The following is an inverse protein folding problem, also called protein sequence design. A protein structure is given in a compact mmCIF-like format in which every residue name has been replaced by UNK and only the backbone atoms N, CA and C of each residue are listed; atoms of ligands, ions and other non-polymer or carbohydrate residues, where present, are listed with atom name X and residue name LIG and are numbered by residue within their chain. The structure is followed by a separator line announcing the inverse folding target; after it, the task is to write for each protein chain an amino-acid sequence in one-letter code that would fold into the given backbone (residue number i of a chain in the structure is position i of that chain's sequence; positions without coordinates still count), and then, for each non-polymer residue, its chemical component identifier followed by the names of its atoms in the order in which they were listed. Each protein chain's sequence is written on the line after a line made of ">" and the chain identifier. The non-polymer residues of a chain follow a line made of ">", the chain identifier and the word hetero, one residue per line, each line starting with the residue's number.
data_IF_634651365858
#
_entry.id   IF_634651365858
#
_cell.length_a   1.000
_cell.length_b   1.000
_cell.length_c   1.000
_cell.angle_alpha   90.00
_cell.angle_beta   90.00
_cell.angle_gamma   90.00
#
_symmetry.space_group_name_H-M   'P 1'
#
loop_
_entity.id
_entity.type
_entity.pdbx_description
1 polymer ?
#
# COMPACT_ATOMS: atom_id res chain seq x y z
N UNK A 1 -22.25 32.02 29.69
CA UNK A 1 -22.19 30.97 28.74
C UNK A 1 -20.87 31.43 27.82
N UNK A 2 -19.68 31.14 28.32
CA UNK A 2 -18.21 31.33 27.51
C UNK A 2 -17.73 30.84 27.90
N UNK A 3 -17.03 29.52 28.61
CA UNK A 3 -16.39 28.44 29.10
C UNK A 3 -15.66 27.41 27.70
N UNK A 4 -16.72 27.34 26.57
CA UNK A 4 -15.86 26.59 26.05
C UNK A 4 -15.04 26.99 24.54
N UNK A 5 -14.75 27.96 24.47
CA UNK A 5 -14.15 28.41 23.57
C UNK A 5 -12.80 28.72 23.20
N UNK A 6 -11.96 28.72 24.95
CA UNK A 6 -10.93 28.75 24.82
C UNK A 6 -9.74 27.62 24.81
N UNK A 7 -10.30 26.18 25.14
CA UNK A 7 -10.06 25.06 25.63
C UNK A 7 -9.64 24.67 23.92
N UNK A 8 -10.59 24.87 23.26
CA UNK A 8 -10.44 24.38 21.43
C UNK A 8 -9.23 25.00 21.21
N UNK A 9 -9.30 26.20 21.04
CA UNK A 9 -7.68 27.11 20.64
C UNK A 9 -6.28 26.69 20.77
N UNK A 10 -6.43 26.52 22.19
CA UNK A 10 -5.07 25.81 22.84
C UNK A 10 -4.74 24.51 22.54
N UNK A 11 -5.72 23.47 22.31
CA UNK A 11 -5.56 22.39 22.18
C UNK A 11 -4.79 22.42 20.35
N UNK A 12 -5.56 23.42 19.61
CA UNK A 12 -5.11 23.54 17.99
C UNK A 12 -3.86 23.85 17.96
N UNK A 13 -3.30 25.33 18.88
CA UNK A 13 -1.90 25.62 18.80
C UNK A 13 -0.94 24.43 19.59
N UNK A 14 -1.12 23.85 20.38
CA UNK A 14 -0.50 22.59 20.91
C UNK A 14 -0.35 21.41 19.54
N UNK A 15 -1.40 21.01 19.37
CA UNK A 15 -1.47 19.94 18.03
C UNK A 15 -0.23 20.99 16.83
N UNK A 16 -0.47 22.31 16.45
CA UNK A 16 0.84 22.67 15.56
C UNK A 16 2.04 22.85 15.94
N UNK A 17 2.43 22.82 16.85
CA UNK A 17 3.12 23.41 17.70
C UNK A 17 4.12 21.81 17.64
N UNK A 18 3.32 20.59 17.81
CA UNK A 18 3.66 19.10 17.54
C UNK A 18 3.96 18.76 15.93
N UNK A 19 3.03 20.02 15.44
CA UNK A 19 3.37 19.48 13.50
C UNK A 19 4.93 20.88 13.47
N UNK A 20 4.85 21.59 14.08
CA UNK A 20 6.25 22.18 13.34
C UNK A 20 7.46 21.97 13.66
N UNK A 21 7.63 20.78 14.63
CA UNK A 21 8.86 20.15 15.34
C UNK A 21 9.14 18.50 14.19
N UNK A 22 8.30 18.50 13.20
CA UNK A 22 8.90 17.77 12.44
C UNK A 22 9.62 18.06 11.31
N UNK A 23 10.70 18.33 11.86
CA UNK A 23 12.12 18.46 10.98
C UNK A 23 12.44 16.98 10.57
N UNK A 24 11.96 16.79 9.51
CA UNK A 24 12.82 15.87 8.46
C UNK A 24 14.07 16.02 9.08
N UNK A 25 14.52 14.82 9.57
CA UNK A 25 16.36 14.71 10.34
C UNK A 25 16.37 13.39 9.31
N UNK A 26 17.24 13.90 8.73
CA UNK A 26 18.00 12.74 8.05
C UNK A 26 18.82 11.42 8.81
N UNK A 27 18.46 10.51 8.85
CA UNK A 27 18.32 9.96 10.12
C UNK A 27 19.63 8.94 9.32
N UNK A 28 20.81 9.36 10.12
CA UNK A 28 21.85 8.56 9.38
C UNK A 28 21.92 7.26 10.88
N UNK A 29 21.15 6.74 10.32
CA UNK A 29 21.46 5.24 10.99
C UNK A 29 23.12 4.64 11.15
N UNK A 30 22.90 5.00 12.21
CA UNK A 30 24.55 4.13 12.67
C UNK A 30 24.41 2.65 12.25
N UNK A 31 25.22 1.86 11.10
CA UNK A 31 25.53 0.66 10.84
C UNK A 31 25.06 -0.52 11.89
N UNK A 32 25.69 -0.30 12.88
CA UNK A 32 25.30 -1.17 14.31
C UNK A 32 24.08 -1.51 14.34
N UNK A 33 23.50 -0.07 14.39
CA UNK A 33 21.89 -0.36 15.01
C UNK A 33 21.24 -0.56 13.74
N UNK A 34 21.42 -1.02 12.58
CA UNK A 34 20.93 -1.03 11.44
C UNK A 34 21.52 -2.79 11.04
N UNK A 35 22.42 -3.02 12.19
CA UNK A 35 22.51 -4.21 11.65
C UNK A 35 21.19 -5.86 12.00
N UNK A 36 21.16 -6.08 11.04
CA UNK A 36 20.07 -7.64 11.26
C UNK A 36 20.77 -7.93 12.19
N UNK A 37 19.59 -7.98 13.41
CA UNK A 37 19.80 -8.84 14.57
C UNK A 37 18.67 -9.95 14.54
N UNK A 38 18.85 -11.32 14.70
CA UNK A 38 18.13 -12.70 14.39
C UNK A 38 17.36 -12.43 15.68
N UNK A 39 16.43 -12.75 15.65
CA UNK A 39 14.86 -12.58 16.77
C UNK A 39 14.54 -13.99 16.80
N UNK A 40 13.91 -14.67 18.10
CA UNK A 40 13.53 -15.56 18.20
C UNK A 40 12.58 -16.58 17.33
N UNK A 41 12.36 -16.15 16.71
CA UNK A 41 11.53 -16.09 15.01
C UNK A 41 12.43 -16.60 13.66
N UNK A 42 13.56 -16.09 13.73
CA UNK A 42 14.21 -16.15 12.98
C UNK A 42 14.97 -17.56 12.73
N UNK A 43 14.51 -19.06 13.13
CA UNK A 43 14.34 -20.23 13.18
C UNK A 43 13.82 -20.88 12.26
N UNK A 44 14.05 -22.54 11.84
CA UNK A 44 13.64 -23.19 10.90
C UNK A 44 12.16 -23.48 11.11
N UNK A 45 11.78 -23.68 12.42
CA UNK A 45 10.84 -24.34 12.92
C UNK A 45 9.58 -23.45 13.20
N UNK A 46 10.12 -22.17 13.08
CA UNK A 46 8.71 -20.78 13.07
C UNK A 46 8.39 -20.38 11.45
N UNK A 47 9.67 -21.25 10.58
CA UNK A 47 9.37 -20.75 9.29
C UNK A 47 8.29 -22.02 8.79
N UNK A 48 8.36 -22.81 8.99
CA UNK A 48 7.33 -24.20 8.90
C UNK A 48 6.08 -23.61 9.31
N UNK A 49 5.90 -22.97 10.78
CA UNK A 49 4.55 -22.76 11.38
C UNK A 49 4.07 -21.35 10.53
N UNK A 50 5.23 -20.38 10.65
CA UNK A 50 4.09 -19.37 9.33
C UNK A 50 3.65 -19.77 8.16
N UNK A 51 4.68 -20.63 7.30
CA UNK A 51 3.95 -21.34 6.30
C UNK A 51 2.95 -22.08 6.19
N UNK A 52 2.72 -23.14 7.70
CA UNK A 52 1.53 -23.59 7.43
C UNK A 52 -0.09 -22.69 7.97
N UNK A 53 0.71 -22.03 9.00
CA UNK A 53 -0.54 -20.35 9.29
C UNK A 53 -0.93 -19.99 7.68
N UNK A 54 -0.35 -19.68 6.91
CA UNK A 54 -0.41 -18.89 5.85
C UNK A 54 -1.35 -20.00 4.63
N UNK A 55 -1.02 -21.02 4.61
CA UNK A 55 -1.16 -22.08 4.35
C UNK A 55 -2.72 -22.29 4.34
N UNK A 56 -3.09 -22.87 5.69
CA UNK A 56 -4.42 -23.21 6.32
C UNK A 56 -5.56 -21.70 6.39
N UNK A 57 -5.00 -20.47 6.66
CA UNK A 57 -5.32 -19.23 5.94
C UNK A 57 -6.13 -18.98 5.02
N UNK A 58 -5.48 -18.98 3.95
CA UNK A 58 -5.83 -19.11 2.35
C UNK A 58 -6.43 -20.40 1.79
N UNK A 59 -6.70 -21.63 2.92
CA UNK A 59 -7.83 -22.70 2.63
C UNK A 59 -9.18 -22.56 3.17
N UNK A 60 -8.92 -21.71 4.41
CA UNK A 60 -10.14 -21.39 5.21
C UNK A 60 -10.59 -20.36 4.37
N UNK A 61 -10.16 -19.23 4.04
CA UNK A 61 -10.30 -17.98 3.59
C UNK A 61 -11.06 -17.95 1.87
N UNK A 62 -10.23 -19.06 1.21
CA UNK A 62 -10.07 -18.76 -0.27
C UNK A 62 -9.49 -18.39 -1.25
N UNK A 63 -9.24 -18.62 -2.17
CA UNK A 63 -7.99 -17.79 -3.36
C UNK A 63 -8.48 -16.42 -3.41
N UNK A 64 -7.52 -15.66 -3.38
CA UNK A 64 -7.55 -14.10 -3.75
C UNK A 64 -7.54 -14.49 -5.06
N UNK A 65 -7.88 -13.02 -5.48
CA UNK A 65 -7.81 -12.63 -7.12
C UNK A 65 -8.87 -12.91 -7.87
N UNK A 66 -10.00 -13.82 -7.72
CA UNK A 66 -11.21 -14.25 -8.25
C UNK A 66 -12.55 -13.17 -8.01
N UNK A 67 -12.56 -12.53 -6.89
CA UNK A 67 -13.93 -11.64 -7.09
C UNK A 67 -13.42 -10.44 -7.48
N UNK A 68 -14.28 -10.41 -8.54
CA UNK A 68 -14.33 -8.83 -9.70
C UNK A 68 -15.21 -7.75 -9.11
N UNK A 69 -16.21 -7.96 -8.62
CA UNK A 69 -17.08 -7.33 -7.89
C UNK A 69 -17.64 -7.40 -6.62
N UNK A 70 -18.13 -6.44 -5.87
CA UNK A 70 -18.81 -6.83 -4.16
C UNK A 70 -18.96 -5.03 -3.94
N UNK A 71 -19.71 -5.02 -2.93
CA UNK A 71 -20.14 -4.34 -2.18
C UNK A 71 -19.05 -2.98 -1.97
N UNK A 72 -17.68 -3.59 -1.23
CA UNK A 72 -16.67 -2.95 -1.15
C UNK A 72 -15.16 -3.08 -2.08
N UNK A 73 -15.82 -3.53 -3.55
CA UNK A 73 -14.93 -3.52 -4.10
C UNK A 73 -15.71 -2.03 -5.25
N UNK A 74 -14.15 -1.78 -6.19
CA UNK A 74 -14.31 -0.68 -6.79
C UNK A 74 -15.20 -1.21 -8.06
N UNK A 75 -16.26 -0.66 -8.46
CA UNK A 75 -17.37 -0.92 -9.27
C UNK A 75 -16.46 -0.50 -10.50
N UNK A 76 -16.84 -1.48 -11.75
CA UNK A 76 -16.17 -1.52 -13.05
C UNK A 76 -16.09 -0.22 -13.83
N UNK A 77 -15.22 0.38 -14.00
CA UNK A 77 -15.10 1.40 -14.87
C UNK A 77 -15.38 1.15 -16.32
N UNK A 78 -16.52 1.55 -17.01
CA UNK A 78 -17.08 1.33 -18.47
C UNK A 78 -15.48 1.80 -19.40
N UNK A 79 -15.53 0.73 -20.08
CA UNK A 79 -14.47 0.95 -21.71
C UNK A 79 -14.91 2.68 -22.21
N UNK A 80 -16.16 3.08 -22.25
CA UNK A 80 -16.35 4.19 -22.89
C UNK A 80 -15.36 5.27 -21.85
N UNK A 81 -15.35 5.56 -20.43
CA UNK A 81 -14.39 5.97 -20.02
C UNK A 81 -13.63 6.80 -20.08
N UNK A 82 -12.86 7.31 -20.71
CA UNK A 82 -11.04 7.46 -20.71
C UNK A 82 -10.46 7.32 -19.22
N UNK A 83 -9.31 7.00 -19.40
CA UNK A 83 -8.34 7.14 -18.52
C UNK A 83 -8.47 8.66 -18.39
N UNK A 84 -7.83 9.66 -16.62
CA UNK A 84 -8.27 10.87 -16.96
C UNK A 84 -7.01 11.49 -16.90
N UNK A 85 -5.98 10.78 -17.10
CA UNK A 85 -4.40 11.92 -17.11
C UNK A 85 -3.73 10.97 -18.65
N UNK A 86 -3.29 12.31 -19.37
CA UNK A 86 -2.44 12.57 -20.07
C UNK A 86 -1.23 11.61 -20.35
N UNK A 87 -1.64 10.57 -21.45
CA UNK A 87 -0.43 9.23 -21.23
C UNK A 87 0.55 9.55 -22.26
N UNK A 88 0.41 10.66 -22.74
CA UNK A 88 1.43 11.22 -23.55
C UNK A 88 3.14 11.15 -22.80
N UNK A 89 3.33 11.93 -21.57
CA UNK A 89 4.11 11.96 -20.58
C UNK A 89 4.11 10.57 -20.05
N UNK A 90 4.56 9.43 -21.28
CA UNK A 90 4.49 8.42 -20.53
C UNK A 90 6.18 8.05 -20.41
N UNK A 91 7.35 6.87 -21.10
CA UNK A 91 8.24 6.30 -20.72
C UNK A 91 9.09 7.26 -21.25
N UNK A 92 10.65 7.57 -20.57
CA UNK A 92 11.56 8.64 -21.33
C UNK A 92 12.34 7.90 -22.55
N UNK A 93 13.23 8.93 -23.57
CA UNK A 93 14.34 7.98 -24.70
C UNK A 93 15.01 7.26 -23.80
N UNK A 94 15.63 8.16 -22.49
CA UNK A 94 16.76 7.56 -22.29
C UNK A 94 16.40 6.87 -20.62
N UNK A 95 17.13 6.38 -20.24
CA UNK A 95 16.76 5.78 -18.55
C UNK A 95 17.42 6.66 -17.54
N UNK A 96 16.35 7.79 -16.79
CA UNK A 96 16.95 8.37 -15.94
C UNK A 96 17.67 8.64 -14.93
N UNK A 97 18.64 8.74 -14.98
CA UNK A 97 19.73 8.90 -13.85
C UNK A 97 19.75 9.91 -12.75
N UNK A 98 18.35 10.68 -12.62
CA UNK A 98 18.34 11.57 -11.31
C UNK A 98 16.32 11.26 -10.84
N UNK A 99 15.96 11.54 -10.22
CA UNK A 99 14.53 11.35 -9.03
C UNK A 99 13.89 12.44 -10.33
N UNK A 100 14.67 13.57 -10.76
CA UNK A 100 14.28 14.77 -10.75
C UNK A 100 13.48 14.73 -12.25
N UNK A 101 14.19 13.75 -12.80
CA UNK A 101 13.78 13.50 -14.68
C UNK A 101 12.86 12.32 -14.78
N UNK A 102 12.72 11.54 -13.76
CA UNK A 102 12.02 10.23 -13.76
C UNK A 102 10.76 10.41 -14.01
N UNK A 103 9.94 9.82 -14.90
CA UNK A 103 8.78 9.51 -15.38
C UNK A 103 8.25 8.20 -14.96
N UNK A 104 6.28 8.82 -14.60
CA UNK A 104 5.48 7.64 -14.63
C UNK A 104 5.96 6.18 -15.48
N UNK A 105 6.32 6.12 -16.69
CA UNK A 105 6.50 4.67 -17.54
C UNK A 105 7.85 4.65 -17.10
N UNK A 106 8.58 4.93 -16.55
CA UNK A 106 10.19 4.40 -16.21
C UNK A 106 9.89 3.67 -15.43
N UNK A 107 8.70 3.32 -14.50
CA UNK A 107 8.75 2.62 -13.43
C UNK A 107 8.32 1.45 -13.62
N UNK A 108 9.28 0.48 -14.15
CA UNK A 108 9.12 -1.16 -14.33
C UNK A 108 8.48 -2.12 -13.07
N UNK A 109 9.10 -1.58 -11.80
CA UNK A 109 8.54 -2.18 -10.53
C UNK A 109 8.59 -1.52 -9.61
N UNK A 110 7.02 -1.97 -8.66
CA UNK A 110 6.63 -1.53 -7.66
C UNK A 110 6.62 -2.79 -6.47
N UNK A 111 7.11 -2.73 -5.54
CA UNK A 111 7.28 -3.69 -4.35
C UNK A 111 7.35 -2.87 -2.94
N UNK A 112 6.37 -3.89 -2.38
CA UNK A 112 6.54 -2.89 -0.54
C UNK A 112 6.59 -4.37 0.38
N UNK A 113 7.15 -4.15 1.57
CA UNK A 113 7.57 -4.99 2.79
C UNK A 113 6.79 -4.16 3.86
N UNK A 114 5.68 -5.20 4.18
CA UNK A 114 4.59 -4.17 5.34
C UNK A 114 4.10 -5.10 6.02
N UNK A 115 2.98 -5.06 6.83
CA UNK A 115 2.10 -5.65 7.82
C UNK A 115 0.77 -5.78 6.42
N UNK A 116 -0.26 -6.08 7.35
CA UNK A 116 -1.32 -6.46 6.91
C UNK A 116 -2.34 -5.50 5.78
N UNK A 117 -1.53 -4.18 6.53
CA UNK A 117 -2.30 -2.90 5.67
C UNK A 117 -1.80 -3.18 4.40
N UNK A 118 -0.44 -3.12 3.95
CA UNK A 118 0.21 -3.52 2.90
C UNK A 118 -0.05 -4.69 2.12
N UNK A 119 -0.51 -5.84 3.18
CA UNK A 119 -1.29 -6.94 2.27
C UNK A 119 -2.93 -6.69 1.89
N UNK A 120 -3.24 -5.62 2.24
CA UNK A 120 -4.55 -4.96 2.09
C UNK A 120 -5.90 -6.40 2.68
N UNK A 121 -5.09 -6.78 4.04
CA UNK A 121 -6.25 -8.14 4.31
C UNK A 121 -7.57 -7.95 4.85
N UNK A 122 -8.18 -8.53 3.96
CA UNK A 122 -9.79 -8.59 4.07
C UNK A 122 -10.51 -7.72 3.08
N UNK A 123 -9.63 -7.13 1.99
CA UNK A 123 -9.92 -5.89 1.29
C UNK A 123 -11.35 -5.99 0.28
N UNK A 124 -11.13 -7.52 0.01
CA UNK A 124 -12.51 -8.53 -0.90
C UNK A 124 -13.24 -9.17 0.12
N UNK A 125 -13.41 -8.87 1.75
CA UNK A 125 -14.05 -9.94 2.62
C UNK A 125 -15.27 -9.55 2.37
N UNK A 126 -16.26 -10.76 2.38
CA UNK A 126 -17.68 -10.61 2.71
C UNK A 126 -18.64 -11.14 3.61
N UNK A 127 -17.33 -12.08 4.50
CA UNK A 127 -17.75 -12.42 5.32
C UNK A 127 -16.40 -13.22 6.54
N UNK A 128 -16.51 -13.04 7.81
CA UNK A 128 -15.63 -12.65 9.44
C UNK A 128 -14.23 -13.79 8.39
N UNK A 129 -14.28 -15.03 8.62
CA UNK A 129 -13.24 -15.32 8.00
C UNK A 129 -12.02 -15.00 6.57
N UNK A 130 -12.95 -14.06 5.84
CA UNK A 130 -12.42 -13.58 4.94
C UNK A 130 -11.22 -12.18 5.53
N UNK A 131 -11.65 -11.98 6.28
CA UNK A 131 -10.96 -10.68 6.86
C UNK A 131 -9.11 -11.57 7.24
N UNK A 132 -8.95 -12.39 7.46
CA UNK A 132 -7.75 -13.04 7.09
C UNK A 132 -7.53 -13.43 6.00
N UNK A 133 -7.56 -12.92 4.83
CA UNK A 133 -7.64 -12.98 3.14
C UNK A 133 -6.62 -12.07 3.23
N UNK A 134 -4.78 -12.13 2.84
CA UNK A 134 -4.07 -11.27 2.47
C UNK A 134 -4.90 -10.86 0.75
N UNK A 135 -5.06 -9.83 0.65
CA UNK A 135 -5.34 -9.50 -0.97
C UNK A 135 -4.53 -8.31 -1.59
N UNK A 136 -3.07 -8.81 -1.57
CA UNK A 136 -2.08 -8.04 -2.01
C UNK A 136 -1.98 -7.63 -3.69
N UNK A 137 -2.95 -8.48 -4.09
CA UNK A 137 -3.51 -7.61 -5.51
C UNK A 137 -3.90 -6.09 -5.34
N UNK A 138 -5.10 -6.13 -4.63
CA UNK A 138 -5.82 -5.10 -4.56
C UNK A 138 -5.40 -3.81 -3.56
N UNK A 139 -4.10 -3.65 -3.32
CA UNK A 139 -3.10 -3.34 -2.06
C UNK A 139 -3.21 -1.97 -3.30
N UNK A 140 -3.62 -0.47 -2.30
CA UNK A 140 -3.48 0.35 -2.39
C UNK A 140 -1.86 1.07 -3.03
N UNK A 141 -0.83 0.26 -2.68
CA UNK A 141 0.59 0.93 -3.07
C UNK A 141 1.30 -0.06 -3.84
N UNK A 142 0.90 -1.59 -3.50
CA UNK A 142 1.50 -2.70 -4.45
C UNK A 142 0.73 -3.42 -5.41
N UNK A 143 -0.61 -3.59 -5.34
CA UNK A 143 -1.86 -4.69 -5.70
C UNK A 143 -1.57 -3.92 -7.53
N UNK A 144 -0.87 -5.47 -8.00
CA UNK A 144 -0.82 -4.80 -9.40
C UNK A 144 -2.03 -6.11 -10.23
N UNK A 145 -2.88 -6.14 -9.85
CA UNK A 145 -4.40 -7.41 -10.08
C UNK A 145 -5.48 -6.15 -11.01
N UNK A 146 -5.09 -7.24 -11.93
CA UNK A 146 -6.09 -6.42 -13.04
C UNK A 146 -5.69 -5.56 -13.91
N UNK A 147 -6.41 -4.16 -14.06
CA UNK A 147 -5.94 -2.93 -14.35
C UNK A 147 -6.93 -1.64 -13.56
N UNK A 148 -6.68 -0.54 -14.01
CA UNK A 148 -6.92 0.80 -13.14
C UNK A 148 -8.83 0.73 -13.59
N UNK A 149 -9.55 0.48 -13.95
CA UNK A 149 -10.70 -0.04 -14.23
C UNK A 149 -11.69 -0.97 -13.03
N UNK A 150 -10.78 -2.00 -12.85
CA UNK A 150 -10.99 -2.54 -11.75
C UNK A 150 -10.81 -2.55 -10.28
N UNK A 151 -9.27 -1.89 -10.19
CA UNK A 151 -8.82 -1.76 -8.57
C UNK A 151 -8.04 -0.61 -9.26
N UNK A 152 -8.47 0.89 -8.65
CA UNK A 152 -7.44 1.94 -8.50
C UNK A 152 -6.43 1.69 -7.98
N UNK A 153 -5.53 0.86 -7.80
CA UNK A 153 -4.21 0.94 -7.12
C UNK A 153 -2.43 1.89 -7.95
N UNK A 154 -1.97 2.23 -7.38
CA UNK A 154 -0.40 2.77 -7.98
C UNK A 154 -0.01 2.11 -8.92
N UNK A 155 0.19 0.67 -8.61
CA UNK A 155 0.64 -0.12 -9.94
C UNK A 155 -0.10 -0.13 -11.44
N UNK A 156 -1.06 0.14 -11.18
CA UNK A 156 -2.66 -0.17 -12.02
C UNK A 156 -2.43 1.59 -12.93
N UNK A 157 -2.72 2.27 -12.02
CA UNK A 157 -2.29 3.40 -12.82
C UNK A 157 -0.91 4.25 -13.32
N UNK A 158 0.35 3.03 -12.76
CA UNK A 158 1.11 3.41 -13.49
C UNK A 158 1.51 2.85 -14.93
N UNK A 159 0.54 1.07 -14.74
CA UNK A 159 0.79 0.50 -16.08
C UNK A 159 0.11 1.29 -17.46
N UNK A 160 -0.55 2.45 -16.81
CA UNK A 160 -1.19 3.41 -17.85
C UNK A 160 -0.49 4.26 -18.89
N UNK A 161 1.25 4.31 -18.39
CA UNK A 161 2.20 5.14 -18.91
C UNK A 161 3.31 4.72 -19.43
N UNK A 162 3.25 3.11 -19.16
CA UNK A 162 3.92 2.26 -19.55
C UNK A 162 3.70 1.27 -21.16
#
# INVERSE_FOLDING_TARGET
>A
MQLGQTSLSVLLVLLLLLCHENKFHRWKVNAAISAFQPTIFDNAQWRVVFHLYRNVTMLMAGRTGYKTSGNFLQKKIPESVPFPCDVALGRSVEPPTSVHKLRPGDINVVAAIGDSVITASGASATSFLQLYTENRGLSWCIGGQWGWRNATTLPNILKMFN
#
